data_IF_773974883743
#
_entry.id   IF_773974883743
#
_cell.length_a   1.000
_cell.length_b   1.000
_cell.length_c   1.000
_cell.angle_alpha   90.00
_cell.angle_beta   90.00
_cell.angle_gamma   90.00
#
_symmetry.space_group_name_H-M   'P 1'
#
loop_
_entity.id
_entity.type
_entity.pdbx_description
1 polymer ?
#
# COMPACT_ATOMS: atom_id res chain seq x y z
N UNK A 1 -1.12 11.81 -12.79
CA UNK A 1 -1.23 12.89 -11.23
C UNK A 1 0.05 13.88 -11.47
N UNK A 2 -0.13 14.84 -10.91
CA UNK A 2 1.17 16.01 -10.66
C UNK A 2 2.40 15.44 -9.68
N UNK A 3 2.25 14.21 -9.54
CA UNK A 3 3.37 13.60 -8.33
C UNK A 3 4.41 13.11 -9.22
N UNK A 4 6.01 13.18 -8.60
CA UNK A 4 6.90 12.65 -9.16
C UNK A 4 7.08 11.05 -8.44
N UNK A 5 7.49 10.28 -9.34
CA UNK A 5 7.59 8.76 -8.63
C UNK A 5 8.24 8.35 -7.46
N UNK A 6 8.90 9.12 -6.98
CA UNK A 6 9.01 9.31 -5.53
C UNK A 6 8.55 9.42 -4.36
N UNK A 7 7.50 10.45 -4.80
CA UNK A 7 6.86 10.73 -4.15
C UNK A 7 5.88 10.24 -4.05
N UNK A 8 4.99 9.48 -5.09
CA UNK A 8 4.33 8.54 -5.32
C UNK A 8 4.66 7.28 -4.19
N UNK A 9 5.29 6.76 -4.49
CA UNK A 9 6.09 5.28 -3.75
C UNK A 9 6.42 5.51 -2.39
N UNK A 10 6.65 6.90 -1.87
CA UNK A 10 6.70 6.99 -0.64
C UNK A 10 5.60 7.26 0.12
N UNK A 11 4.49 7.84 -0.32
CA UNK A 11 3.49 8.01 0.09
C UNK A 11 2.23 6.51 0.28
N UNK A 12 2.78 5.64 -1.16
CA UNK A 12 2.13 4.83 -1.15
C UNK A 12 2.27 3.83 -0.22
N UNK A 13 3.92 3.60 0.50
CA UNK A 13 4.40 2.71 1.38
C UNK A 13 3.69 3.40 2.79
N UNK A 14 3.69 4.26 3.06
CA UNK A 14 3.23 4.86 4.31
C UNK A 14 2.07 5.02 4.06
N UNK A 15 1.23 4.75 3.76
CA UNK A 15 -0.79 4.58 2.98
C UNK A 15 -0.50 3.32 3.19
N UNK A 16 -0.22 2.43 2.69
CA UNK A 16 0.00 0.65 3.27
C UNK A 16 0.60 0.26 4.84
N UNK A 17 1.67 1.02 5.42
CA UNK A 17 1.64 0.95 6.74
C UNK A 17 1.11 1.28 7.68
N UNK A 18 0.23 2.53 7.19
CA UNK A 18 -0.90 2.96 8.22
C UNK A 18 -1.54 2.09 8.12
N UNK A 19 -2.57 1.82 6.71
CA UNK A 19 -3.51 0.27 7.20
C UNK A 19 -3.31 -0.57 7.97
N UNK A 20 -1.91 -1.14 7.84
CA UNK A 20 -1.47 -2.56 8.77
C UNK A 20 -1.63 -1.93 10.43
N UNK A 21 -1.34 -0.52 10.42
CA UNK A 21 -1.25 -0.45 12.01
C UNK A 21 -2.51 -0.11 12.03
N UNK A 22 -3.35 0.69 11.44
CA UNK A 22 -5.06 0.42 12.04
C UNK A 22 -5.54 -1.01 12.07
N UNK A 23 -5.18 -1.81 11.52
CA UNK A 23 -5.39 -3.04 11.58
C UNK A 23 -5.39 -3.54 12.72
N UNK A 24 -3.90 -3.61 13.00
CA UNK A 24 -3.15 -4.10 14.37
C UNK A 24 -3.60 -3.64 15.62
N UNK A 25 -4.19 -2.18 15.46
CA UNK A 25 -4.88 -1.47 16.56
C UNK A 25 -6.14 -1.57 16.86
N UNK A 26 -6.66 -2.53 16.14
CA UNK A 26 -8.29 -2.72 15.98
C UNK A 26 -8.25 -4.08 17.06
N UNK A 27 -9.44 -3.89 18.37
CA UNK A 27 -9.55 -5.10 19.22
C UNK A 27 -10.29 -5.89 18.49
N UNK A 28 -10.76 -6.25 17.88
CA UNK A 28 -11.76 -7.30 16.87
C UNK A 28 -10.63 -7.96 16.03
N UNK A 29 -9.27 -7.36 15.76
CA UNK A 29 -8.16 -8.29 15.38
C UNK A 29 -8.32 -9.71 15.28
N UNK A 30 -8.51 -10.04 13.46
CA UNK A 30 -8.38 -11.56 13.34
C UNK A 30 -6.80 -12.29 13.19
N UNK A 31 -6.39 -12.26 14.47
CA UNK A 31 -4.91 -12.66 14.24
C UNK A 31 -4.33 -13.53 12.74
N UNK A 32 -4.91 -14.12 12.48
CA UNK A 32 -4.61 -15.43 10.99
C UNK A 32 -4.78 -14.65 9.83
N UNK A 33 -6.31 -13.56 10.21
CA UNK A 33 -6.58 -12.47 8.73
C UNK A 33 -5.45 -11.65 8.78
N UNK A 34 -5.26 -11.22 9.41
CA UNK A 34 -3.78 -10.14 10.18
C UNK A 34 -3.02 -10.07 9.41
N UNK A 35 -2.12 -11.16 9.42
CA UNK A 35 -0.80 -11.83 8.77
C UNK A 35 -0.99 -12.43 7.08
N UNK A 36 -2.13 -12.83 6.97
CA UNK A 36 -2.19 -12.79 5.60
C UNK A 36 -2.65 -11.75 4.91
N UNK A 37 -2.83 -10.49 5.55
CA UNK A 37 -3.23 -9.27 4.63
C UNK A 37 -2.07 -8.65 4.93
N UNK A 38 -1.38 -8.28 6.08
CA UNK A 38 0.19 -7.59 6.40
C UNK A 38 0.88 -8.48 5.13
N UNK A 39 1.04 -9.52 4.84
CA UNK A 39 1.78 -10.49 3.91
C UNK A 39 1.51 -9.84 2.38
N UNK A 40 0.19 -9.59 2.35
CA UNK A 40 -0.36 -8.89 0.69
C UNK A 40 0.21 -7.63 0.38
N UNK A 41 -0.01 -6.69 1.34
CA UNK A 41 0.10 -5.25 1.33
C UNK A 41 1.81 -4.77 1.42
N UNK A 42 2.37 -5.68 2.29
CA UNK A 42 3.87 -5.66 2.09
C UNK A 42 4.21 -6.10 0.38
N UNK A 43 4.11 -7.08 0.12
CA UNK A 43 4.08 -7.63 -1.18
C UNK A 43 3.74 -6.65 -2.15
N UNK A 44 2.43 -5.90 -2.14
CA UNK A 44 1.87 -5.20 -2.88
C UNK A 44 3.11 -3.66 -2.58
N UNK A 45 3.70 -3.44 -1.72
CA UNK A 45 4.01 -2.07 -1.50
C UNK A 45 5.89 -2.62 -2.37
N UNK A 46 6.06 -3.57 -2.85
CA UNK A 46 7.35 -3.53 -3.89
C UNK A 46 6.65 -3.28 -5.29
N UNK A 47 5.39 -3.91 -5.90
CA UNK A 47 4.83 -3.32 -6.96
C UNK A 47 4.04 -1.87 -6.79
N UNK A 48 5.01 -1.16 -6.19
CA UNK A 48 4.46 0.55 -6.33
C UNK A 48 4.98 1.15 -7.77
N UNK A 49 5.84 1.31 -8.24
CA UNK A 49 6.64 1.45 -9.25
C UNK A 49 5.60 1.44 -10.72
N UNK A 50 5.30 -0.08 -10.48
CA UNK A 50 4.48 -0.96 -11.81
C UNK A 50 2.74 -0.13 -11.60
N UNK A 51 2.46 0.45 -10.41
CA UNK A 51 1.01 0.62 -10.18
C UNK A 51 1.14 2.03 -10.57
N UNK A 52 2.58 2.91 -10.24
CA UNK A 52 2.51 4.40 -10.53
C UNK A 52 2.59 4.61 -12.30
N UNK A 53 3.29 3.72 -13.02
CA UNK A 53 3.97 3.54 -14.52
C UNK A 53 1.78 3.46 -15.07
N UNK A 54 1.33 2.20 -14.33
CA UNK A 54 0.19 1.73 -14.89
C UNK A 54 -1.12 3.65 -14.94
N UNK A 55 -0.98 4.24 -13.91
CA UNK A 55 -1.83 5.32 -13.45
C UNK A 55 -1.45 6.34 -14.40
N UNK A 56 -0.01 6.75 -14.79
CA UNK A 56 0.27 7.43 -15.72
C UNK A 56 -0.24 7.21 -17.12
N UNK A 57 -0.15 5.72 -17.54
CA UNK A 57 -0.84 5.53 -18.97
C UNK A 57 -2.45 5.32 -19.11
N UNK A 58 -3.18 5.18 -18.12
CA UNK A 58 -4.15 5.87 -18.16
C UNK A 58 -4.54 7.00 -18.00
N UNK A 59 -3.89 7.65 -17.63
CA UNK A 59 -4.42 9.50 -17.73
C UNK A 59 -4.78 9.95 -19.05
N UNK A 60 -5.98 10.53 -19.50
CA UNK A 60 -6.23 10.89 -20.37
C UNK A 60 -6.26 12.01 -21.55
#
# INVERSE_FOLDING_TARGET
MDLSKEEFDFRFKETLELIITQMAENPDVQVDKFYHMTYFLENLAFFSPVIFDLLQKTKP
#
